data_IF_818184795602
#
_entry.id   IF_818184795602
#
_cell.length_a   1.000
_cell.length_b   1.000
_cell.length_c   1.000
_cell.angle_alpha   90.00
_cell.angle_beta   90.00
_cell.angle_gamma   90.00
#
_symmetry.space_group_name_H-M   'P 1'
#
loop_
_entity.id
_entity.type
_entity.pdbx_description
1 polymer ?
#
# COMPACT_ATOMS: atom_id res chain seq x y z
N UNK A 1 8.61 32.47 -11.02
CA UNK A 1 8.88 30.67 -10.21
C UNK A 1 7.95 30.19 -10.94
N UNK A 2 8.06 29.32 -11.88
CA UNK A 2 7.35 27.89 -12.08
C UNK A 2 7.09 27.18 -11.33
N UNK A 3 5.95 27.03 -10.42
CA UNK A 3 5.18 25.64 -8.94
C UNK A 3 4.50 25.24 -10.11
N UNK A 4 4.78 23.52 -9.31
CA UNK A 4 3.51 22.85 -9.85
C UNK A 4 2.93 21.74 -9.07
N UNK A 5 1.77 20.88 -9.05
CA UNK A 5 2.02 19.59 -8.06
C UNK A 5 1.69 18.78 -9.10
N UNK A 6 2.44 17.22 -8.29
CA UNK A 6 2.65 16.07 -9.33
C UNK A 6 2.06 14.91 -8.04
N UNK A 7 1.01 14.09 -8.69
CA UNK A 7 0.87 12.54 -7.91
C UNK A 7 2.22 11.68 -8.74
N UNK A 8 2.60 10.97 -7.77
CA UNK A 8 3.01 9.45 -7.91
C UNK A 8 2.70 8.47 -7.46
N UNK A 9 3.18 7.27 -7.49
CA UNK A 9 3.29 6.41 -6.31
C UNK A 9 4.10 6.00 -5.21
N UNK A 10 4.10 5.04 -4.60
CA UNK A 10 5.23 5.01 -3.48
C UNK A 10 6.93 4.82 -4.15
N UNK A 11 6.93 4.60 -5.10
CA UNK A 11 8.30 4.27 -5.60
C UNK A 11 8.65 5.79 -6.92
N UNK A 12 7.26 7.01 -6.32
CA UNK A 12 7.44 8.05 -7.47
C UNK A 12 7.55 8.51 -8.68
N UNK A 13 6.83 7.18 -9.30
CA UNK A 13 6.55 6.72 -10.54
C UNK A 13 5.06 7.42 -10.80
N UNK A 14 4.99 8.10 -11.70
CA UNK A 14 3.63 8.84 -12.49
C UNK A 14 2.25 7.88 -12.63
N UNK A 15 1.50 8.62 -12.16
CA UNK A 15 0.54 7.64 -11.90
C UNK A 15 -0.19 7.85 -13.55
N UNK A 16 -0.64 6.52 -13.99
CA UNK A 16 -1.04 6.25 -15.51
C UNK A 16 -2.52 5.59 -15.02
N UNK A 17 -2.93 5.68 -16.15
CA UNK A 17 -4.19 5.04 -16.55
C UNK A 17 -5.82 5.90 -16.24
N UNK A 18 -7.03 5.10 -16.35
CA UNK A 18 -8.18 6.03 -16.35
C UNK A 18 -8.36 5.89 -14.97
N UNK A 19 -8.02 5.24 -14.25
CA UNK A 19 -8.41 5.36 -12.64
C UNK A 19 -7.87 6.04 -11.67
N UNK A 20 -6.98 7.36 -12.12
CA UNK A 20 -6.58 8.19 -11.28
C UNK A 20 -7.01 9.49 -12.07
N UNK A 21 -7.39 10.63 -11.57
CA UNK A 21 -7.92 12.25 -11.84
C UNK A 21 -7.42 13.10 -11.02
N UNK A 22 -6.79 13.86 -11.41
CA UNK A 22 -5.81 14.57 -10.54
C UNK A 22 -6.57 16.18 -10.97
N UNK A 23 -7.46 16.98 -9.69
CA UNK A 23 -7.68 18.62 -9.90
C UNK A 23 -6.92 19.49 -9.07
N UNK A 24 -6.23 20.52 -10.10
CA UNK A 24 -5.45 21.58 -9.39
C UNK A 24 -6.55 22.85 -9.16
N UNK A 25 -6.96 23.15 -8.40
CA UNK A 25 -7.89 24.19 -8.39
C UNK A 25 -6.78 25.47 -8.00
N UNK A 26 -6.06 25.47 -7.63
CA UNK A 26 -5.01 26.45 -6.97
C UNK A 26 -3.70 26.24 -6.60
N UNK A 27 -2.61 26.46 -6.99
CA UNK A 27 -0.88 26.77 -7.10
C UNK A 27 -0.55 25.66 -6.17
N UNK A 28 -0.93 25.63 -4.60
CA UNK A 28 -0.67 24.97 -3.66
C UNK A 28 -1.71 24.28 -3.44
N UNK A 29 -2.89 23.54 -3.61
CA UNK A 29 -3.86 22.47 -3.42
C UNK A 29 -3.87 21.99 -5.01
N UNK A 30 -4.01 20.16 -4.11
CA UNK A 30 -4.45 19.39 -5.18
C UNK A 30 -5.30 18.27 -4.64
N UNK A 31 -6.15 17.91 -5.48
CA UNK A 31 -6.94 16.88 -5.23
C UNK A 31 -6.65 15.24 -5.90
N UNK A 32 -6.53 14.76 -5.69
CA UNK A 32 -6.40 13.34 -6.22
C UNK A 32 -7.59 12.06 -6.01
N UNK A 33 -8.17 11.74 -7.03
CA UNK A 33 -9.14 10.82 -7.29
C UNK A 33 -8.65 9.74 -7.50
N UNK A 34 -9.04 8.43 -7.19
CA UNK A 34 -8.71 7.03 -7.39
C UNK A 34 -9.87 6.21 -7.53
N UNK A 35 -10.00 5.47 -8.33
CA UNK A 35 -10.97 4.47 -7.92
C UNK A 35 -9.94 3.04 -7.46
N UNK A 36 -10.78 3.05 -6.25
CA UNK A 36 -10.08 2.20 -5.44
C UNK A 36 -10.05 0.89 -6.07
N UNK A 37 -8.67 -0.42 -6.25
CA UNK A 37 -9.09 -1.35 -6.23
C UNK A 37 -8.42 -2.25 -4.49
N UNK A 38 -8.98 -4.00 -4.24
CA UNK A 38 -8.90 -4.13 -3.13
C UNK A 38 -6.93 -4.60 -2.79
N UNK A 39 -5.83 -4.17 -3.73
CA UNK A 39 -4.95 -4.47 -3.76
C UNK A 39 -4.70 -2.66 -3.74
N UNK A 40 -5.25 -1.79 -3.73
CA UNK A 40 -4.84 -0.54 -2.95
C UNK A 40 -4.48 -0.76 -1.60
N UNK A 41 -4.84 -1.92 -0.66
CA UNK A 41 -4.82 -1.88 0.73
C UNK A 41 -3.33 -1.48 0.99
N UNK A 42 -3.28 -0.54 2.07
CA UNK A 42 -1.60 -0.13 2.21
C UNK A 42 -0.65 0.48 1.36
N UNK A 43 -1.77 0.85 0.02
CA UNK A 43 -0.57 1.60 -0.72
C UNK A 43 -0.38 2.92 -0.22
N UNK A 44 0.73 3.34 -0.89
CA UNK A 44 1.10 4.84 -0.73
C UNK A 44 0.91 5.98 -1.82
N UNK A 45 0.23 7.10 -1.60
CA UNK A 45 0.20 8.12 -2.98
C UNK A 45 0.98 9.19 -2.44
N UNK A 46 1.88 9.64 -3.11
CA UNK A 46 2.67 10.83 -2.86
C UNK A 46 2.33 11.73 -3.82
N UNK A 47 1.91 12.92 -3.00
CA UNK A 47 1.78 14.39 -3.65
C UNK A 47 3.38 15.45 -3.32
N UNK A 48 3.45 15.92 -4.45
CA UNK A 48 4.92 16.72 -4.57
C UNK A 48 4.33 17.91 -4.83
N UNK A 49 5.24 18.89 -4.55
CA UNK A 49 5.21 20.41 -4.94
C UNK A 49 7.00 20.50 -5.44
N UNK A 50 6.57 20.75 -6.76
CA UNK A 50 7.75 21.46 -7.62
C UNK A 50 8.09 22.71 -7.68
N UNK A 51 9.20 22.77 -7.86
CA UNK A 51 9.43 24.42 -7.93
C UNK A 51 10.87 24.20 -9.35
N UNK A 52 10.74 24.45 -10.05
CA UNK A 52 11.82 24.62 -11.49
C UNK A 52 11.97 22.98 -11.64
N UNK A 53 11.07 22.61 -12.00
CA UNK A 53 10.96 20.99 -12.02
C UNK A 53 11.87 20.12 -10.97
N UNK A 54 12.12 20.49 -9.95
CA UNK A 54 12.59 20.30 -8.63
C UNK A 54 11.81 19.83 -7.65
N UNK A 55 11.76 19.03 -6.76
CA UNK A 55 10.78 18.40 -5.67
C UNK A 55 11.11 19.73 -4.20
N UNK A 56 9.92 20.73 -3.90
CA UNK A 56 10.79 20.95 -2.69
C UNK A 56 10.03 21.01 -1.48
N UNK A 57 8.63 19.46 -1.79
CA UNK A 57 8.03 18.99 -0.34
C UNK A 57 7.19 18.39 -0.95
N UNK A 58 7.01 17.08 -0.21
CA UNK A 58 6.23 15.86 -0.85
C UNK A 58 5.25 15.72 0.49
N UNK A 59 4.05 15.11 0.72
CA UNK A 59 3.42 14.84 1.49
C UNK A 59 2.99 13.37 1.01
N UNK A 60 2.71 12.28 1.69
CA UNK A 60 2.29 10.72 1.71
C UNK A 60 0.80 10.27 2.14
N UNK A 61 -0.23 9.94 1.87
CA UNK A 61 -1.25 9.13 1.88
C UNK A 61 -1.10 7.99 1.83
N UNK A 62 -1.41 7.03 2.47
CA UNK A 62 -1.35 5.72 2.99
C UNK A 62 -3.03 4.76 2.65
N UNK A 63 -3.47 4.22 1.69
CA UNK A 63 -5.04 4.18 1.46
C UNK A 63 -5.30 2.88 2.13
N UNK A 64 -6.25 2.87 3.05
CA UNK A 64 -7.42 1.82 3.50
C UNK A 64 -8.07 1.29 3.09
N UNK A 65 -8.62 -0.05 2.33
CA UNK A 65 -9.56 -0.46 1.56
C UNK A 65 -10.25 -1.88 2.93
N UNK A 66 -11.48 -1.86 2.51
CA UNK A 66 -12.57 -2.46 3.18
C UNK A 66 -12.17 -4.22 2.56
N UNK A 67 -11.69 -5.03 3.88
CA UNK A 67 -11.40 -6.38 2.15
C UNK A 67 -10.57 -6.36 1.74
N UNK A 68 -9.62 -4.98 1.82
CA UNK A 68 -8.10 -5.13 1.22
C UNK A 68 -7.16 -6.23 0.76
N UNK A 69 -6.63 -6.42 -0.46
CA UNK A 69 -5.62 -7.60 -0.62
C UNK A 69 -4.24 -7.53 -0.13
N UNK A 70 -3.32 -7.91 0.67
CA UNK A 70 -2.37 -7.28 0.71
C UNK A 70 -1.37 -8.20 -0.44
N UNK A 71 -0.65 -7.82 -1.53
CA UNK A 71 0.32 -8.49 -2.61
C UNK A 71 1.98 -8.88 -1.71
N UNK A 72 2.23 -10.02 -1.56
CA UNK A 72 3.64 -10.47 -1.26
C UNK A 72 4.56 -10.99 -2.04
N UNK A 73 5.67 -10.72 -2.64
CA UNK A 73 6.41 -11.56 -3.39
C UNK A 73 7.71 -12.14 -2.82
N UNK A 74 8.00 -13.18 -3.42
CA UNK A 74 8.95 -13.95 -2.87
C UNK A 74 9.82 -15.18 -3.46
N UNK A 75 11.08 -15.18 -3.67
CA UNK A 75 11.67 -15.83 -4.48
C UNK A 75 11.25 -17.26 -4.61
N UNK A 76 11.67 -18.10 -5.60
CA UNK A 76 11.41 -19.32 -5.62
C UNK A 76 12.31 -20.25 -4.82
N UNK A 77 11.61 -20.78 -3.95
CA UNK A 77 12.45 -21.85 -3.18
C UNK A 77 12.64 -20.96 -1.82
N UNK A 78 12.44 -19.71 -1.49
CA UNK A 78 11.87 -19.42 -0.65
C UNK A 78 11.10 -19.25 0.71
N UNK A 79 10.76 -19.43 2.08
CA UNK A 79 9.63 -19.54 2.38
C UNK A 79 9.38 -18.04 2.68
N UNK A 80 7.93 -17.73 2.97
CA UNK A 80 7.38 -16.47 3.24
C UNK A 80 6.62 -16.54 4.88
N UNK A 81 6.40 -15.41 5.08
CA UNK A 81 6.06 -15.78 6.63
C UNK A 81 4.49 -14.69 6.10
N UNK A 82 2.96 -15.13 6.69
CA UNK A 82 2.00 -13.90 6.43
C UNK A 82 1.47 -13.88 7.53
N UNK A 83 1.32 -12.50 8.12
CA UNK A 83 0.76 -11.97 9.36
C UNK A 83 -0.19 -12.03 9.35
N UNK A 84 -1.23 -12.54 10.58
CA UNK A 84 -2.93 -12.27 10.28
C UNK A 84 -3.01 -11.67 11.80
N UNK A 85 -3.32 -9.91 11.20
CA UNK A 85 -3.61 -8.68 11.69
C UNK A 85 -4.98 -8.54 11.91
N UNK A 86 -5.87 -10.05 12.14
CA UNK A 86 -7.41 -9.49 12.54
C UNK A 86 -7.67 -8.90 14.40
N UNK A 87 -8.29 -8.10 13.87
CA UNK A 87 -9.20 -7.13 14.63
C UNK A 87 -10.09 -7.82 15.75
N UNK A 88 -10.55 -9.59 14.75
CA UNK A 88 -11.61 -10.12 15.55
C UNK A 88 -11.72 -10.40 16.82
N UNK A 89 -12.87 -9.81 17.59
CA UNK A 89 -13.36 -10.29 18.71
C UNK A 89 -12.96 -11.38 19.36
N UNK A 90 -12.81 -11.95 20.48
CA UNK A 90 -11.95 -13.22 21.19
C UNK A 90 -12.90 -14.49 20.70
N UNK A 91 -12.79 -15.21 20.30
CA UNK A 91 -13.73 -16.33 19.06
C UNK A 91 -13.44 -16.50 18.12
N UNK A 92 -12.89 -15.62 17.20
CA UNK A 92 -12.80 -15.99 15.91
C UNK A 92 -11.55 -17.23 15.01
N UNK A 93 -11.79 -18.32 14.47
CA UNK A 93 -10.84 -19.14 13.91
C UNK A 93 -10.35 -18.31 12.86
N UNK A 94 -9.06 -18.64 12.49
CA UNK A 94 -8.19 -18.13 11.53
C UNK A 94 -7.23 -19.21 10.43
N UNK A 95 -8.36 -19.33 9.51
CA UNK A 95 -7.33 -20.61 8.09
C UNK A 95 -7.34 -20.11 7.14
N UNK A 96 -5.71 -20.43 6.92
CA UNK A 96 -5.31 -20.29 5.59
C UNK A 96 -5.79 -21.17 4.46
N UNK A 97 -5.90 -20.41 3.55
CA UNK A 97 -6.46 -21.89 2.60
C UNK A 97 -5.51 -21.09 1.28
N UNK A 98 -5.43 -22.04 0.03
CA UNK A 98 -4.98 -22.07 -1.25
C UNK A 98 -5.85 -22.59 -2.62
N UNK A 99 -6.43 -21.58 -3.31
CA UNK A 99 -7.59 -22.48 -3.85
C UNK A 99 -8.62 -23.36 -3.47
N UNK A 100 -9.38 -22.72 -1.92
CA UNK A 100 -10.13 -22.98 -0.94
C UNK A 100 -9.47 -24.63 -0.54
N UNK A 101 -8.68 -24.57 -0.79
CA UNK A 101 -7.74 -25.92 0.18
C UNK A 101 -7.20 -25.67 1.66
N UNK A 102 -7.72 -25.51 2.72
CA UNK A 102 -7.29 -25.67 3.91
C UNK A 102 -5.50 -26.31 3.77
N UNK A 103 -4.30 -25.25 4.25
CA UNK A 103 -3.01 -25.46 4.71
C UNK A 103 -3.04 -26.37 5.59
N UNK A 104 -2.71 -27.65 5.56
CA UNK A 104 -2.32 -28.02 6.90
C UNK A 104 -0.94 -28.44 7.62
N UNK A 105 -0.23 -27.75 6.42
CA UNK A 105 1.53 -27.84 7.13
C UNK A 105 1.96 -26.34 7.26
N UNK A 106 1.32 -25.40 8.35
CA UNK A 106 1.79 -24.27 8.65
C UNK A 106 2.43 -24.91 10.46
N UNK A 107 3.34 -24.06 10.67
CA UNK A 107 3.87 -23.81 11.84
C UNK A 107 3.85 -22.30 12.20
N UNK A 108 2.55 -22.79 13.16
CA UNK A 108 2.30 -21.55 13.54
C UNK A 108 3.46 -20.52 14.19
N UNK A 109 4.38 -20.05 14.34
CA UNK A 109 5.39 -19.41 14.79
C UNK A 109 5.03 -18.21 15.70
N UNK A 110 4.07 -18.47 17.07
CA UNK A 110 3.70 -17.10 18.37
C UNK A 110 5.05 -16.65 18.59
N UNK A 111 5.46 -15.85 17.93
CA UNK A 111 6.46 -14.40 18.65
C UNK A 111 6.40 -13.48 17.41
N UNK A 112 5.71 -12.27 18.21
CA UNK A 112 6.87 -10.74 17.24
C UNK A 112 8.28 -11.12 17.90
N UNK A 113 9.13 -11.70 17.43
CA UNK A 113 10.45 -11.28 17.81
C UNK A 113 11.01 -9.90 16.86
N UNK A 114 10.90 -9.16 18.00
CA UNK A 114 11.36 -7.37 17.87
C UNK A 114 12.27 -7.72 16.76
N UNK A 115 12.29 -7.00 15.59
CA UNK A 115 13.56 -6.07 14.49
C UNK A 115 14.78 -6.22 14.91
N UNK A 116 16.07 -6.16 14.17
CA UNK A 116 17.13 -5.07 13.96
C UNK A 116 17.63 -6.55 12.85
N UNK A 117 17.64 -5.61 11.64
CA UNK A 117 18.40 -4.05 10.73
C UNK A 117 19.94 -4.35 11.15
N UNK A 118 20.52 -4.37 9.29
CA UNK A 118 21.94 -4.83 8.82
C UNK A 118 22.91 -5.58 9.44
#
# INVERSE_FOLDING_TARGET
SDIHIRWTDQNDEPLNGQRFRSENPFACFSKLFITKKLTDHHRTWKCHVLQNNQIKASISYETTVEGGLEEVFAAVGESVSLTCTSSLSSGGNTEWTVNTTPLRNMSSETSPTKAFHV
#
